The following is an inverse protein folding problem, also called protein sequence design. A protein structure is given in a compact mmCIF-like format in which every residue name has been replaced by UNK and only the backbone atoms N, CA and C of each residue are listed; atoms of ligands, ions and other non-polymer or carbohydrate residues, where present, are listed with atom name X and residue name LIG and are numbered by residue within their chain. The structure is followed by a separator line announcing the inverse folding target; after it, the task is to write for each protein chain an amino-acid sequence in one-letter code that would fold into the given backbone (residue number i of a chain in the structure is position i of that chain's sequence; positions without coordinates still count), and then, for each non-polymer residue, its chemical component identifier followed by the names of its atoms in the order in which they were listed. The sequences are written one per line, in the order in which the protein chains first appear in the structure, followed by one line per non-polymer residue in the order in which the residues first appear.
data_IF_850734971529
#
_entry.id   IF_850734971529
#
_cell.length_a   1.000
_cell.length_b   1.000
_cell.length_c   1.000
_cell.angle_alpha   90.00
_cell.angle_beta   90.00
_cell.angle_gamma   90.00
#
_symmetry.space_group_name_H-M   'P 1'
#
loop_
_entity.id
_entity.type
_entity.pdbx_description
1 polymer ?
#
# COMPACT_ATOMS: atom_id res chain seq x y z
N UNK A 1 4.42 46.89 43.03
CA UNK A 1 3.44 46.82 42.14
C UNK A 1 3.56 46.88 40.30
N UNK A 2 4.82 47.49 40.90
CA UNK A 2 5.42 47.41 38.66
C UNK A 2 5.19 46.07 38.39
N UNK A 3 6.35 45.09 39.29
CA UNK A 3 6.92 43.84 38.92
C UNK A 3 5.44 42.81 38.84
N UNK A 4 4.38 43.07 39.13
CA UNK A 4 3.25 42.19 39.01
C UNK A 4 2.50 42.91 37.39
N UNK A 5 2.65 43.89 36.99
CA UNK A 5 1.83 44.02 35.72
C UNK A 5 2.72 44.07 34.69
N UNK A 6 4.32 43.94 34.68
CA UNK A 6 5.10 43.35 33.59
C UNK A 6 4.58 42.27 33.46
N UNK A 7 4.26 40.99 34.21
CA UNK A 7 4.18 39.65 34.05
C UNK A 7 2.74 39.84 33.53
N UNK A 8 1.75 40.21 33.90
CA UNK A 8 0.54 39.91 33.21
C UNK A 8 0.90 40.74 31.56
N UNK A 9 1.21 41.48 31.44
CA UNK A 9 1.43 41.71 29.91
C UNK A 9 2.87 41.24 28.85
N UNK A 10 3.12 40.01 29.96
CA UNK A 10 4.15 39.35 28.84
C UNK A 10 3.10 37.85 28.11
N UNK A 11 1.85 37.75 29.77
CA UNK A 11 1.56 36.70 29.21
C UNK A 11 0.20 36.79 27.99
N UNK A 12 -0.31 38.00 28.23
CA UNK A 12 -1.37 38.86 27.11
C UNK A 12 -0.38 38.81 25.46
N UNK A 13 0.66 38.65 25.20
CA UNK A 13 1.49 39.02 23.96
C UNK A 13 1.51 37.78 23.82
N UNK A 14 1.79 37.03 24.75
CA UNK A 14 1.90 35.43 24.33
C UNK A 14 0.56 34.79 23.67
N UNK A 15 -0.29 35.10 24.54
CA UNK A 15 -1.81 34.69 23.92
C UNK A 15 -1.95 35.14 22.56
N UNK A 16 -1.87 36.77 22.55
CA UNK A 16 -2.57 37.64 21.07
C UNK A 16 -1.74 36.56 20.03
N UNK A 17 -0.26 36.58 20.25
CA UNK A 17 0.48 35.95 19.26
C UNK A 17 0.00 34.44 19.00
N UNK A 18 -0.62 33.13 20.03
CA UNK A 18 -1.05 32.14 19.40
C UNK A 18 -2.36 32.40 18.78
N UNK A 19 -3.59 33.02 18.89
CA UNK A 19 -4.38 33.54 18.50
C UNK A 19 -4.43 34.29 16.65
N UNK A 20 -3.37 34.45 16.72
CA UNK A 20 -3.12 35.21 15.13
C UNK A 20 -1.86 34.82 14.69
N UNK A 21 -1.69 33.43 14.97
CA UNK A 21 -1.17 32.79 13.82
C UNK A 21 -1.83 32.15 12.78
N UNK A 22 -1.73 32.64 11.42
CA UNK A 22 -2.71 32.56 10.06
C UNK A 22 -2.45 31.02 10.30
N UNK A 23 -3.99 30.44 10.79
CA UNK A 23 -4.23 29.08 10.60
C UNK A 23 -3.85 28.65 9.55
N UNK A 24 -2.89 27.56 9.68
CA UNK A 24 -1.76 27.29 8.89
C UNK A 24 -2.54 26.65 7.78
N UNK A 25 -2.76 27.48 6.35
CA UNK A 25 -3.60 27.05 5.14
C UNK A 25 -2.96 25.84 4.99
N UNK A 26 -2.92 24.51 5.80
CA UNK A 26 -2.69 23.27 5.53
C UNK A 26 -3.36 23.35 4.03
N UNK A 27 -2.41 23.31 2.82
CA UNK A 27 -2.79 22.64 1.81
C UNK A 27 -3.62 21.73 1.34
N UNK A 28 -4.65 21.25 1.55
CA UNK A 28 -5.77 19.92 1.69
C UNK A 28 -5.29 19.48 0.44
N UNK A 29 -4.41 18.46 1.11
CA UNK A 29 -3.44 17.75 -0.16
C UNK A 29 -4.96 16.96 -0.99
N UNK A 30 -5.05 17.94 -2.37
CA UNK A 30 -5.80 16.67 -3.10
C UNK A 30 -5.85 15.44 -2.79
N UNK A 31 -6.90 14.94 -2.37
CA UNK A 31 -7.42 13.70 -1.86
C UNK A 31 -6.63 13.01 -3.22
N UNK A 32 -5.82 11.74 -2.62
CA UNK A 32 -5.01 11.03 -3.99
C UNK A 32 -6.07 10.07 -4.45
N UNK A 33 -6.73 10.43 -5.65
CA UNK A 33 -7.81 9.16 -6.22
C UNK A 33 -7.01 7.77 -6.44
N UNK A 34 -7.87 7.18 -6.03
CA UNK A 34 -7.27 5.47 -5.80
C UNK A 34 -7.46 5.23 -7.68
N UNK A 35 -6.70 4.35 -8.25
CA UNK A 35 -6.92 3.91 -9.59
C UNK A 35 -8.04 3.01 -9.53
N UNK A 36 -8.57 3.35 -10.98
CA UNK A 36 -10.16 2.46 -10.86
C UNK A 36 -9.47 0.80 -11.62
N UNK A 37 -10.08 -0.07 -11.70
CA UNK A 37 -10.23 -1.73 -11.74
C UNK A 37 -11.08 -1.27 -13.11
N UNK A 38 -10.95 -2.61 -13.43
CA UNK A 38 -11.54 -3.19 -14.35
C UNK A 38 -13.02 -3.48 -14.27
N UNK A 39 -13.25 -3.84 -13.00
CA UNK A 39 -14.47 -3.78 -12.47
C UNK A 39 -15.62 -2.75 -12.28
N UNK A 40 -14.47 -2.03 -11.52
CA UNK A 40 -15.61 -0.44 -11.19
C UNK A 40 -15.51 0.18 -12.84
N UNK A 41 -14.55 0.11 -13.77
CA UNK A 41 -15.23 0.68 -15.05
C UNK A 41 -15.90 0.26 -15.76
N UNK A 42 -16.19 -0.79 -15.54
CA UNK A 42 -17.09 -1.69 -16.24
C UNK A 42 -18.87 -1.56 -15.87
N UNK A 43 -18.57 -1.31 -14.40
CA UNK A 43 -20.01 -1.05 -14.10
C UNK A 43 -20.57 0.35 -14.02
N UNK A 44 -19.41 1.51 -14.00
CA UNK A 44 -19.72 3.11 -14.18
C UNK A 44 -19.83 3.31 -15.36
N UNK A 45 -19.20 2.38 -16.54
CA UNK A 45 -19.40 2.67 -17.94
C UNK A 45 -20.62 2.48 -18.79
N UNK A 46 -21.20 3.17 -19.53
CA UNK A 46 -22.28 2.89 -20.56
C UNK A 46 -22.10 2.25 -21.74
N UNK A 47 -21.13 2.60 -22.21
CA UNK A 47 -20.13 1.87 -23.35
C UNK A 47 -18.70 2.17 -22.68
N UNK A 48 -18.18 0.51 -24.25
CA UNK A 48 -16.64 0.18 -23.72
C UNK A 48 -16.61 -0.56 -25.01
N UNK A 49 -15.34 0.45 -25.86
CA UNK A 49 -14.97 0.15 -26.76
C UNK A 49 -13.50 -0.56 -26.42
N UNK A 50 -13.00 -1.60 -27.81
CA UNK A 50 -11.74 -1.48 -28.70
C UNK A 50 -11.14 -0.30 -29.63
N UNK A 51 -10.32 0.66 -29.64
CA UNK A 51 -9.83 1.63 -30.65
C UNK A 51 -8.65 1.86 -30.51
N UNK A 52 -8.22 2.92 -31.84
CA UNK A 52 -7.19 3.15 -31.97
C UNK A 52 -7.37 4.68 -31.92
N UNK A 53 -5.75 4.92 -31.39
CA UNK A 53 -5.31 6.44 -31.06
C UNK A 53 -5.00 7.09 -32.51
N UNK A 54 -5.99 8.19 -33.26
CA UNK A 54 -5.46 8.23 -34.19
C UNK A 54 -4.64 9.30 -34.32
N UNK A 55 -4.57 10.59 -33.35
CA UNK A 55 -3.97 12.21 -33.12
C UNK A 55 -4.61 12.92 -32.20
N UNK A 56 -4.34 13.78 -31.75
CA UNK A 56 -4.61 14.88 -31.21
C UNK A 56 -4.38 16.25 -31.55
N UNK A 57 -5.67 17.09 -32.39
CA UNK A 57 -5.96 18.36 -32.29
C UNK A 57 -5.65 19.23 -31.42
N UNK A 58 -4.91 20.22 -31.80
CA UNK A 58 -4.75 21.76 -30.63
C UNK A 58 -5.62 22.16 -30.90
N UNK A 59 -7.01 22.70 -30.15
CA UNK A 59 -7.59 23.81 -30.02
C UNK A 59 -7.87 25.02 -29.80
N UNK A 60 -8.26 26.17 -29.57
CA UNK A 60 -8.28 27.69 -29.17
C UNK A 60 -7.62 27.26 -27.71
N UNK A 61 -7.34 28.64 -27.10
CA UNK A 61 -6.66 28.91 -26.31
C UNK A 61 -7.77 29.38 -25.50
N UNK A 62 -8.03 28.74 -23.94
CA UNK A 62 -8.89 28.65 -23.01
C UNK A 62 -8.83 29.86 -22.05
N UNK A 63 -7.82 29.91 -21.77
CA UNK A 63 -7.56 30.96 -20.60
C UNK A 63 -5.83 31.06 -20.20
N UNK A 64 -5.05 32.30 -20.50
CA UNK A 64 -3.87 32.39 -20.39
C UNK A 64 -3.33 33.14 -19.50
N UNK A 65 -3.24 32.47 -18.22
CA UNK A 65 -2.78 33.65 -17.36
C UNK A 65 -1.18 33.83 -16.78
N UNK A 66 -0.46 34.41 -16.27
CA UNK A 66 0.90 34.44 -15.89
C UNK A 66 1.39 33.28 -15.62
N UNK A 67 1.27 32.10 -15.28
CA UNK A 67 1.52 30.67 -14.41
C UNK A 67 1.13 29.83 -15.61
N UNK A 68 0.19 30.02 -16.32
CA UNK A 68 -0.17 28.78 -17.28
C UNK A 68 -1.05 29.31 -18.89
N UNK A 69 -0.84 28.55 -19.79
CA UNK A 69 -1.68 28.35 -20.56
C UNK A 69 -2.56 27.21 -20.04
N UNK A 70 -4.00 27.43 -20.62
CA UNK A 70 -4.82 26.30 -20.82
C UNK A 70 -5.20 26.32 -22.31
N UNK A 71 -5.55 24.92 -22.48
CA UNK A 71 -5.56 24.67 -24.00
C UNK A 71 -6.87 23.80 -24.58
N UNK A 72 -7.42 23.81 -24.99
CA UNK A 72 -8.94 22.72 -25.76
C UNK A 72 -7.72 21.76 -26.50
N UNK A 73 -7.82 20.74 -26.22
CA UNK A 73 -7.36 19.28 -27.00
C UNK A 73 -8.18 18.45 -27.35
N UNK A 74 -8.40 18.10 -28.47
CA UNK A 74 -9.30 16.99 -28.82
C UNK A 74 -8.72 15.87 -29.59
N UNK A 75 -8.36 14.53 -28.98
CA UNK A 75 -7.92 13.26 -29.27
C UNK A 75 -9.14 12.91 -29.67
N UNK A 76 -8.86 11.95 -31.29
CA UNK A 76 -9.37 11.36 -31.94
C UNK A 76 -9.65 9.97 -31.82
N UNK A 77 -10.08 8.94 -31.80
CA UNK A 77 -10.03 7.59 -31.96
C UNK A 77 -10.60 6.82 -32.96
N UNK A 78 -10.07 5.86 -33.35
CA UNK A 78 -10.52 5.13 -34.49
C UNK A 78 -11.39 3.99 -33.54
N UNK A 79 -12.89 3.51 -33.63
CA UNK A 79 -13.44 2.44 -32.98
C UNK A 79 -13.19 0.91 -33.92
N UNK A 80 -12.79 0.22 -33.16
CA UNK A 80 -12.64 -1.25 -34.02
C UNK A 80 -13.29 -2.23 -33.73
N UNK A 81 -14.07 -2.39 -32.35
CA UNK A 81 -14.84 -3.08 -32.06
C UNK A 81 -15.39 -2.25 -30.54
N UNK A 82 -16.69 -3.14 -30.39
CA UNK A 82 -17.72 -2.22 -29.37
C UNK A 82 -17.89 -3.59 -28.40
N UNK A 83 -17.41 -3.17 -27.27
CA UNK A 83 -17.55 -4.59 -26.51
C UNK A 83 -18.76 -4.31 -25.53
N UNK A 84 -19.15 -3.02 -24.90
CA UNK A 84 -20.47 -2.96 -24.45
C UNK A 84 -21.48 -1.53 -25.13
N UNK A 85 -22.74 -1.35 -24.96
CA UNK A 85 -23.13 -0.09 -25.17
C UNK A 85 -23.23 0.05 -26.88
N UNK A 86 -23.74 1.14 -27.46
CA UNK A 86 -24.23 1.51 -29.21
C UNK A 86 -23.05 1.23 -29.87
N UNK A 87 -22.95 0.71 -31.40
CA UNK A 87 -21.72 0.20 -31.94
C UNK A 87 -21.46 1.76 -32.46
N UNK A 88 -20.32 2.36 -33.12
CA UNK A 88 -19.77 3.30 -33.02
C UNK A 88 -18.37 3.22 -34.05
N UNK A 89 -18.10 4.09 -34.40
CA UNK A 89 -16.41 4.12 -36.00
C UNK A 89 -16.21 5.12 -35.59
N UNK A 90 -16.45 5.71 -34.62
CA UNK A 90 -14.94 6.77 -34.23
C UNK A 90 -15.66 7.61 -32.92
N UNK A 91 -14.59 8.07 -31.72
CA UNK A 91 -15.32 8.97 -30.74
C UNK A 91 -14.25 9.98 -30.86
N UNK A 92 -14.29 11.42 -30.07
CA UNK A 92 -13.77 12.70 -30.35
C UNK A 92 -13.34 13.01 -28.44
N UNK A 93 -12.77 12.85 -28.14
CA UNK A 93 -12.81 13.39 -26.47
C UNK A 93 -12.01 14.64 -26.52
N UNK A 94 -12.95 15.72 -26.28
CA UNK A 94 -12.62 17.46 -25.94
C UNK A 94 -11.77 17.41 -24.52
N UNK A 95 -10.87 17.60 -24.73
CA UNK A 95 -10.19 17.83 -23.07
C UNK A 95 -9.66 19.15 -23.13
N UNK A 96 -8.84 19.65 -21.94
CA UNK A 96 -8.08 20.67 -21.78
C UNK A 96 -6.79 20.48 -21.13
N UNK A 97 -6.16 20.73 -21.80
CA UNK A 97 -4.41 20.85 -21.11
C UNK A 97 -3.72 21.92 -20.85
N UNK A 98 -3.29 21.39 -19.56
CA UNK A 98 -2.58 22.81 -18.56
C UNK A 98 -1.49 23.11 -19.35
N UNK A 99 -0.75 24.02 -19.41
CA UNK A 99 0.99 24.01 -19.67
C UNK A 99 1.22 25.68 -19.10
N UNK A 100 2.13 25.02 -17.79
CA UNK A 100 2.89 26.00 -17.33
C UNK A 100 3.99 26.85 -17.76
N UNK A 101 4.44 28.11 -17.94
CA UNK A 101 4.78 28.98 -18.13
C UNK A 101 6.22 28.36 -17.09
N UNK A 102 7.14 28.05 -17.40
CA UNK A 102 8.34 27.90 -16.62
C UNK A 102 8.91 28.91 -16.75
N UNK A 103 8.93 30.02 -15.23
CA UNK A 103 9.53 31.13 -15.14
C UNK A 103 11.14 30.80 -14.94
N UNK A 104 11.67 31.69 -15.54
CA UNK A 104 13.40 31.75 -15.33
C UNK A 104 14.23 31.78 -14.32
N UNK A 105 13.18 31.95 -13.31
CA UNK A 105 13.98 32.59 -11.95
C UNK A 105 13.43 31.25 -10.81
N UNK A 106 12.74 30.08 -11.09
CA UNK A 106 12.82 28.50 -10.20
C UNK A 106 14.08 27.79 -10.63
N UNK A 107 15.17 28.17 -10.84
CA UNK A 107 16.12 27.41 -11.10
C UNK A 107 16.75 26.63 -10.03
N UNK A 108 15.65 26.20 -9.04
CA UNK A 108 16.09 25.07 -8.22
C UNK A 108 15.71 23.85 -8.95
N UNK A 109 17.26 23.36 -9.60
CA UNK A 109 16.91 22.02 -10.48
C UNK A 109 16.53 20.75 -9.59
N UNK A 110 16.21 20.77 -8.71
CA UNK A 110 15.25 19.48 -7.38
C UNK A 110 13.71 19.23 -7.31
N UNK A 111 13.32 20.46 -8.42
CA UNK A 111 11.72 19.92 -8.12
C UNK A 111 10.93 19.18 -9.40
N UNK A 112 11.66 19.22 -10.18
CA UNK A 112 11.08 19.67 -11.64
C UNK A 112 10.82 17.84 -12.15
N UNK A 113 12.22 16.90 -11.71
CA UNK A 113 12.20 15.24 -11.63
C UNK A 113 10.57 14.21 -10.83
N UNK A 114 9.69 15.28 -9.98
CA UNK A 114 8.96 14.52 -9.58
C UNK A 114 7.82 14.30 -10.11
N UNK A 115 7.42 15.38 -10.76
CA UNK A 115 6.09 15.73 -11.54
C UNK A 115 5.71 15.34 -12.19
N UNK A 116 6.44 14.03 -13.20
CA UNK A 116 6.03 13.39 -14.51
C UNK A 116 5.28 11.85 -13.95
N UNK A 117 4.79 11.89 -13.45
CA UNK A 117 3.49 11.09 -13.31
C UNK A 117 1.92 11.82 -14.50
N UNK A 118 3.12 12.03 -15.40
CA UNK A 118 2.64 12.43 -16.96
C UNK A 118 2.35 11.06 -17.73
N UNK A 119 0.82 10.65 -17.58
CA UNK A 119 0.10 9.82 -18.37
C UNK A 119 0.98 10.07 -19.48
N UNK A 120 1.33 8.87 -19.62
CA UNK A 120 2.15 8.59 -21.07
C UNK A 120 2.01 8.81 -22.62
N UNK A 121 2.30 10.09 -23.25
CA UNK A 121 1.33 10.34 -24.19
C UNK A 121 1.19 9.18 -25.31
N UNK A 122 -0.15 9.03 -25.27
CA UNK A 122 -0.55 8.22 -26.64
C UNK A 122 -0.03 8.60 -27.90
N UNK A 123 0.66 7.93 -28.87
CA UNK A 123 0.79 7.44 -30.21
C UNK A 123 -0.18 7.07 -31.12
N UNK A 124 -0.18 7.54 -32.21
CA UNK A 124 -0.80 7.22 -33.20
C UNK A 124 -0.42 5.78 -33.56
N UNK A 125 -1.90 5.19 -33.73
CA UNK A 125 -1.72 3.41 -34.15
C UNK A 125 -1.97 2.63 -32.65
N UNK A 126 -1.87 3.39 -31.75
CA UNK A 126 -1.60 2.76 -30.38
C UNK A 126 -3.04 2.41 -30.11
N UNK A 127 -3.04 1.14 -29.60
CA UNK A 127 -4.27 0.15 -29.32
C UNK A 127 -5.04 0.26 -27.74
N UNK A 128 -5.90 0.62 -27.32
CA UNK A 128 -6.45 0.74 -26.37
C UNK A 128 -8.10 0.62 -25.66
N UNK A 129 -8.54 0.41 -24.99
CA UNK A 129 -9.96 0.34 -24.36
C UNK A 129 -10.43 1.50 -24.08
N UNK A 130 -11.61 2.27 -24.11
CA UNK A 130 -12.38 3.65 -23.83
C UNK A 130 -13.35 3.15 -23.15
N UNK A 131 -13.55 3.27 -22.38
CA UNK A 131 -14.75 3.34 -20.63
C UNK A 131 -14.97 5.07 -20.55
N UNK A 132 -16.67 4.90 -21.70
CA UNK A 132 -17.45 5.70 -21.65
C UNK A 132 -18.36 6.04 -20.97
N UNK A 133 -18.87 6.96 -20.25
CA UNK A 133 -20.22 6.99 -19.87
C UNK A 133 -21.16 7.95 -20.58
N UNK A 134 -22.36 8.33 -20.97
CA UNK A 134 -22.89 8.96 -21.17
C UNK A 134 -22.93 10.18 -20.69
N UNK A 135 -23.24 11.52 -21.21
CA UNK A 135 -23.56 12.49 -20.46
C UNK A 135 -25.11 13.09 -20.41
N UNK A 136 -25.30 13.84 -19.83
CA UNK A 136 -27.33 14.42 -19.55
C UNK A 136 -27.63 14.42 -21.37
N UNK A 137 -28.59 14.38 -21.15
CA UNK A 137 -29.67 14.85 -22.54
C UNK A 137 -29.28 15.61 -23.01
N UNK A 138 -28.17 15.70 -24.31
CA UNK A 138 -27.78 16.04 -25.38
C UNK A 138 -26.52 16.03 -25.18
N UNK A 139 -25.88 16.01 -24.10
CA UNK A 139 -24.20 16.35 -23.95
C UNK A 139 -23.84 15.07 -24.51
N UNK A 140 -22.32 15.05 -25.00
CA UNK A 140 -21.54 14.17 -25.34
C UNK A 140 -20.75 13.15 -24.28
N UNK A 141 -21.10 11.90 -25.02
CA UNK A 141 -20.45 11.08 -24.19
C UNK A 141 -19.06 11.36 -23.42
N UNK A 142 -18.50 10.88 -22.49
CA UNK A 142 -17.30 11.59 -21.63
C UNK A 142 -16.70 10.43 -21.31
N UNK A 143 -15.66 10.64 -20.99
CA UNK A 143 -14.65 9.00 -20.04
C UNK A 143 -15.30 9.01 -18.38
N UNK A 144 -15.64 7.46 -18.38
CA UNK A 144 -16.70 7.25 -17.34
C UNK A 144 -15.27 7.63 -15.73
N UNK A 145 -13.73 7.55 -16.34
CA UNK A 145 -12.97 7.86 -15.37
C UNK A 145 -12.02 8.97 -15.91
N UNK A 146 -11.21 9.70 -15.31
CA UNK A 146 -10.53 11.12 -16.32
C UNK A 146 -9.47 10.41 -16.37
N UNK A 147 -8.51 9.59 -15.24
CA UNK A 147 -7.24 9.19 -15.39
C UNK A 147 -7.30 7.86 -15.78
N UNK A 148 -8.33 6.76 -15.90
CA UNK A 148 -8.27 5.44 -15.80
C UNK A 148 -9.10 5.08 -16.65
N UNK A 149 -10.01 5.89 -17.29
CA UNK A 149 -11.19 5.61 -18.51
C UNK A 149 -10.14 5.62 -19.93
N UNK A 150 -9.49 5.88 -19.87
CA UNK A 150 -8.42 5.16 -21.32
C UNK A 150 -7.34 4.34 -20.79
N UNK A 151 -7.39 3.04 -21.15
CA UNK A 151 -6.64 2.37 -20.92
C UNK A 151 -5.54 2.30 -21.85
N UNK A 152 -4.32 1.99 -21.87
CA UNK A 152 -3.70 1.98 -22.66
C UNK A 152 -2.80 0.50 -22.44
N UNK A 153 -2.80 -0.58 -23.82
CA UNK A 153 -2.67 -2.16 -23.70
C UNK A 153 -1.77 -2.25 -24.70
N UNK A 154 -0.80 -3.33 -24.79
CA UNK A 154 0.00 -4.30 -25.75
C UNK A 154 -1.17 -4.72 -26.59
N UNK A 155 -0.88 -5.00 -28.04
CA UNK A 155 -1.61 -6.15 -28.77
C UNK A 155 -2.30 -7.08 -28.11
N UNK A 156 -1.42 -7.93 -27.89
CA UNK A 156 -1.14 -9.04 -26.80
C UNK A 156 -2.47 -9.10 -25.53
N UNK A 157 -2.44 -7.85 -24.80
CA UNK A 157 -3.25 -7.63 -23.79
C UNK A 157 -4.42 -7.40 -24.11
N UNK A 158 -4.81 -6.49 -25.00
CA UNK A 158 -6.10 -6.29 -25.22
C UNK A 158 -6.59 -7.56 -25.77
N UNK A 159 -6.81 -8.67 -25.97
CA UNK A 159 -7.21 -9.73 -26.48
C UNK A 159 -7.70 -10.27 -25.24
N UNK A 160 -7.00 -10.42 -23.98
CA UNK A 160 -7.13 -11.04 -22.55
C UNK A 160 -8.31 -9.75 -22.21
N UNK A 161 -7.56 -8.87 -22.04
CA UNK A 161 -8.80 -7.93 -21.24
C UNK A 161 -10.24 -7.73 -22.38
N UNK A 162 -10.26 -8.10 -23.14
CA UNK A 162 -11.38 -8.37 -24.06
C UNK A 162 -12.73 -9.51 -23.92
N UNK A 163 -11.44 -11.02 -23.44
CA UNK A 163 -12.20 -11.81 -22.91
C UNK A 163 -12.63 -11.43 -21.61
N UNK A 164 -12.08 -10.74 -20.53
CA UNK A 164 -12.68 -10.39 -19.31
C UNK A 164 -13.84 -9.69 -18.80
N UNK A 165 -13.65 -8.81 -19.97
CA UNK A 165 -15.17 -7.79 -20.22
C UNK A 165 -15.84 -8.63 -20.56
N UNK A 166 -15.88 -9.54 -21.71
CA UNK A 166 -17.65 -10.43 -22.14
C UNK A 166 -17.36 -11.55 -21.03
N UNK A 167 -16.97 -11.74 -19.95
CA UNK A 167 -17.15 -12.84 -18.72
C UNK A 167 -17.80 -11.89 -17.91
N UNK A 168 -17.71 -10.58 -17.99
CA UNK A 168 -18.53 -9.36 -17.06
C UNK A 168 -19.64 -9.23 -17.77
N UNK A 169 -19.55 -9.05 -18.83
CA UNK A 169 -21.28 -9.46 -19.55
C UNK A 169 -21.92 -10.26 -19.46
N UNK A 170 -21.37 -11.76 -19.28
CA UNK A 170 -22.03 -12.98 -18.82
C UNK A 170 -22.40 -13.15 -17.53
N UNK A 171 -22.07 -12.24 -16.49
CA UNK A 171 -22.22 -12.13 -14.91
C UNK A 171 -23.51 -11.14 -15.19
N UNK A 172 -23.34 -9.78 -15.77
CA UNK A 172 -24.28 -8.63 -15.45
C UNK A 172 -25.39 -9.06 -16.63
N UNK A 173 -25.51 -9.65 -17.40
CA UNK A 173 -26.75 -9.80 -18.06
C UNK A 173 -27.56 -11.10 -17.74
N UNK A 174 -26.94 -11.70 -16.78
CA UNK A 174 -28.03 -12.35 -15.90
C UNK A 174 -28.99 -12.12 -14.60
N UNK A 175 -30.18 -12.47 -15.00
CA UNK A 175 -31.16 -11.67 -14.36
C UNK A 175 -30.97 -11.56 -12.71
N UNK A 176 -30.20 -12.29 -12.07
CA UNK A 176 -29.59 -11.82 -10.84
C UNK A 176 -27.98 -11.88 -10.91
N UNK A 177 -27.10 -10.89 -10.27
CA UNK A 177 -25.88 -10.86 -10.42
C UNK A 177 -25.22 -11.27 -9.35
N UNK A 178 -24.31 -12.37 -9.61
CA UNK A 178 -24.16 -12.86 -8.51
C UNK A 178 -22.65 -12.47 -7.65
N UNK A 179 -22.91 -12.17 -6.98
CA UNK A 179 -21.36 -11.62 -6.16
C UNK A 179 -20.24 -13.45 -6.47
N UNK A 180 -20.61 -14.20 -5.78
CA UNK A 180 -19.81 -15.40 -6.17
C UNK A 180 -18.90 -15.55 -7.44
N UNK A 181 -19.46 -15.15 -8.68
CA UNK A 181 -19.57 -15.31 -10.17
C UNK A 181 -18.46 -14.26 -10.17
N UNK A 182 -18.39 -12.89 -9.59
CA UNK A 182 -17.59 -11.96 -9.52
C UNK A 182 -16.28 -12.40 -8.89
N UNK A 183 -16.67 -12.64 -7.81
CA UNK A 183 -15.31 -13.16 -7.06
C UNK A 183 -14.49 -14.48 -7.76
N UNK A 184 -15.28 -15.02 -8.26
CA UNK A 184 -14.77 -16.45 -9.47
C UNK A 184 -13.58 -15.53 -10.72
N UNK A 185 -14.30 -14.37 -11.03
CA UNK A 185 -13.89 -14.04 -12.06
C UNK A 185 -12.49 -12.88 -11.92
N UNK A 186 -12.79 -12.84 -10.48
CA UNK A 186 -11.48 -11.78 -9.99
C UNK A 186 -10.04 -12.86 -9.82
N UNK A 187 -10.38 -13.77 -9.25
CA UNK A 187 -9.65 -14.93 -8.84
C UNK A 187 -9.05 -15.13 -10.45
N UNK A 188 -9.78 -15.59 -11.49
CA UNK A 188 -9.23 -15.62 -12.81
C UNK A 188 -8.19 -14.35 -13.56
N UNK A 189 -8.80 -12.82 -12.93
CA UNK A 189 -7.84 -12.13 -13.74
C UNK A 189 -6.66 -12.07 -12.79
N UNK A 190 -6.75 -12.48 -11.40
CA UNK A 190 -5.74 -12.44 -11.09
C UNK A 190 -4.51 -13.88 -11.12
N UNK A 191 -5.01 -14.42 -11.65
CA UNK A 191 -4.15 -15.85 -12.09
C UNK A 191 -2.96 -15.69 -13.90
N UNK A 192 -4.04 -14.49 -14.04
CA UNK A 192 -3.33 -13.87 -15.64
C UNK A 192 -2.58 -13.13 -15.27
N UNK A 193 -1.10 -12.78 -15.60
CA UNK A 193 -0.18 -11.88 -15.59
C UNK A 193 -0.81 -10.52 -16.10
N UNK A 194 -1.59 -10.12 -16.99
CA UNK A 194 -1.91 -9.04 -17.91
C UNK A 194 -3.00 -8.41 -17.19
N UNK A 195 -3.51 -8.63 -16.26
CA UNK A 195 -5.20 -8.71 -15.59
C UNK A 195 -4.78 -8.80 -14.05
N UNK A 196 -3.28 -9.02 -13.39
CA UNK A 196 -3.35 -9.63 -12.48
C UNK A 196 -3.79 -8.59 -11.39
N UNK A 197 -3.52 -7.31 -11.47
CA UNK A 197 -3.95 -6.26 -10.66
C UNK A 197 -5.08 -6.09 -10.35
N UNK A 198 -5.54 -6.08 -11.67
CA UNK A 198 -7.38 -6.25 -11.86
C UNK A 198 -7.58 -6.88 -10.40
N UNK A 199 -7.79 -8.11 -10.59
CA UNK A 199 -7.83 -9.17 -9.53
C UNK A 199 -7.42 -9.03 -8.14
N UNK A 200 -6.14 -8.61 -8.05
CA UNK A 200 -5.62 -8.55 -6.91
C UNK A 200 -5.98 -7.16 -5.91
N UNK A 201 -6.03 -6.21 -6.88
CA UNK A 201 -6.39 -5.03 -5.89
C UNK A 201 -8.21 -4.52 -5.64
N UNK A 202 -8.69 -5.09 -6.47
CA UNK A 202 -10.51 -5.28 -6.19
C UNK A 202 -10.31 -6.19 -4.44
N UNK A 203 -10.16 -7.50 -4.94
CA UNK A 203 -9.75 -8.80 -3.51
C UNK A 203 -9.22 -7.58 -2.11
N UNK A 204 -7.81 -6.61 -2.71
CA UNK A 204 -7.49 -6.33 -1.55
C UNK A 204 -8.24 -5.29 -1.20
N UNK A 205 -8.92 -4.26 -1.31
CA UNK A 205 -9.99 -3.53 -1.33
C UNK A 205 -11.29 -4.18 -0.63
N UNK A 206 -11.46 -4.85 -0.88
CA UNK A 206 -12.82 -6.07 -0.73
C UNK A 206 -12.44 -6.02 1.31
N UNK A 207 -10.79 -6.56 0.82
CA UNK A 207 -10.49 -6.80 2.60
C UNK A 207 -10.44 -5.71 3.53
N UNK A 208 -9.93 -4.22 3.04
CA UNK A 208 -9.81 -3.17 3.68
C UNK A 208 -10.97 -2.38 4.23
N UNK A 209 -12.11 -2.27 2.97
CA UNK A 209 -13.47 -1.98 3.55
C UNK A 209 -14.10 -2.98 4.36
N UNK A 210 -13.97 -4.18 4.32
CA UNK A 210 -14.37 -5.39 5.29
C UNK A 210 -13.97 -5.00 6.86
N UNK A 211 -12.51 -4.96 6.57
CA UNK A 211 -11.77 -4.52 8.31
C UNK A 211 -12.54 -3.26 8.82
N UNK A 212 -12.44 -2.43 7.94
CA UNK A 212 -13.20 -0.45 8.33
C UNK A 212 -14.55 -0.68 9.20
N UNK A 213 -15.25 -1.88 8.20
CA UNK A 213 -16.80 -1.95 8.71
C UNK A 213 -16.62 -2.65 10.03
N UNK A 214 -15.96 -3.70 10.08
CA UNK A 214 -15.65 -4.50 11.22
C UNK A 214 -15.53 -2.91 12.74
N UNK A 215 -13.99 -2.78 12.04
CA UNK A 215 -13.83 -1.47 13.41
C UNK A 215 -14.51 -0.47 13.72
N UNK A 216 -15.43 0.00 12.75
CA UNK A 216 -16.59 1.10 12.66
C UNK A 216 -17.91 0.67 13.53
N UNK A 217 -18.08 -0.72 12.95
CA UNK A 217 -19.41 -1.37 14.10
C UNK A 217 -18.98 -1.69 15.48
N UNK A 218 -17.42 -1.96 16.17
CA UNK A 218 -16.93 -1.76 16.77
C UNK A 218 -17.17 -1.03 17.69
N UNK A 219 -16.35 0.66 17.06
CA UNK A 219 -16.40 1.72 17.76
C UNK A 219 -17.85 2.15 17.87
N UNK A 220 -18.51 1.72 17.13
CA UNK A 220 -20.07 2.28 17.39
C UNK A 220 -20.44 1.50 18.75
N UNK A 221 -20.40 0.60 18.67
CA UNK A 221 -20.80 -0.33 20.05
C UNK A 221 -20.13 0.20 21.35
N UNK A 222 -19.02 0.41 21.15
CA UNK A 222 -18.61 1.51 22.68
C UNK A 222 -19.03 2.35 22.49
N UNK A 223 -18.99 3.43 21.38
CA UNK A 223 -20.13 4.70 22.03
C UNK A 223 -21.26 4.71 22.32
N UNK A 224 -22.28 3.59 21.57
CA UNK A 224 -23.60 3.25 22.52
C UNK A 224 -23.00 2.60 24.35
N UNK A 225 -22.46 1.73 24.58
CA UNK A 225 -21.69 1.63 25.42
C UNK A 225 -22.00 2.61 26.25
N UNK A 226 -20.94 3.74 26.06
CA UNK A 226 -21.48 4.94 26.96
C UNK A 226 -22.15 5.72 27.21
N UNK A 227 -23.03 5.61 26.12
CA UNK A 227 -24.50 6.53 26.25
C UNK A 227 -24.15 7.77 25.46
N UNK A 228 -23.13 7.62 24.66
CA UNK A 228 -23.05 9.05 23.65
C UNK A 228 -24.12 8.86 22.55
N UNK A 229 -24.58 9.65 22.10
CA UNK A 229 -25.57 9.48 20.81
C UNK A 229 -25.15 9.62 19.40
N UNK A 230 -25.09 8.05 19.07
CA UNK A 230 -24.71 7.77 18.37
C UNK A 230 -25.54 8.46 16.74
N UNK A 231 -25.49 9.67 15.83
CA UNK A 231 -25.97 10.04 15.30
C UNK A 231 -25.33 8.86 14.46
N UNK A 232 -26.48 8.20 13.43
CA UNK A 232 -26.58 7.09 12.46
C UNK A 232 -25.81 7.89 11.30
N UNK A 233 -24.10 8.24 11.18
CA UNK A 233 -23.57 8.53 10.72
C UNK A 233 -23.99 7.33 9.35
N UNK A 234 -25.31 7.78 8.37
CA UNK A 234 -25.51 6.93 7.25
C UNK A 234 -24.14 6.60 6.45
N UNK A 235 -23.73 5.21 6.81
CA UNK A 235 -22.93 4.69 5.94
C UNK A 235 -22.35 5.77 4.96
N UNK A 236 -21.03 6.19 4.80
CA UNK A 236 -20.37 7.16 3.93
C UNK A 236 -20.65 7.22 2.77
N UNK A 237 -22.03 7.54 2.29
CA UNK A 237 -22.14 7.40 0.50
C UNK A 237 -21.63 8.59 0.12
N UNK A 238 -20.37 7.82 -0.61
CA UNK A 238 -19.30 8.48 -1.23
C UNK A 238 -19.50 9.86 -1.62
N UNK A 239 -19.63 10.80 -0.78
CA UNK A 239 -19.90 11.68 -0.71
C UNK A 239 -19.30 12.86 -2.28
N UNK A 240 -18.41 11.94 -2.89
CA UNK A 240 -18.23 12.21 -4.00
C UNK A 240 -19.06 11.60 -5.43
N UNK A 241 -20.05 11.04 -5.00
CA UNK A 241 -21.02 10.46 -5.91
C UNK A 241 -21.84 11.17 -6.51
N UNK A 242 -22.33 12.20 -5.11
CA UNK A 242 -23.50 13.46 -5.12
C UNK A 242 -23.59 14.18 -6.26
N UNK A 243 -22.66 14.22 -7.84
CA UNK A 243 -22.99 14.97 -8.74
C UNK A 243 -23.73 14.15 -9.67
N UNK A 244 -23.84 13.32 -9.50
CA UNK A 244 -24.78 12.32 -11.03
C UNK A 244 -26.20 11.60 -10.07
N UNK A 245 -27.42 11.98 -9.76
CA UNK A 245 -28.50 11.57 -9.69
C UNK A 245 -29.33 10.52 -10.75
N UNK A 246 -28.71 10.68 -11.61
CA UNK A 246 -29.70 9.45 -12.80
C UNK A 246 -29.29 8.62 -13.09
N UNK A 247 -28.51 7.43 -12.73
CA UNK A 247 -28.18 6.16 -12.03
C UNK A 247 -29.08 5.45 -11.24
N UNK A 248 -30.61 5.36 -11.19
CA UNK A 248 -31.91 4.91 -11.03
C UNK A 248 -31.78 3.15 -11.19
N UNK A 249 -31.02 2.10 -10.62
CA UNK A 249 -31.37 1.03 -10.67
C UNK A 249 -30.01 -0.28 -10.42
N UNK A 250 -28.67 0.62 -10.76
CA UNK A 250 -27.56 -0.19 -10.18
C UNK A 250 -27.67 -0.79 -8.89
N UNK A 251 -28.45 -2.25 -9.14
CA UNK A 251 -28.00 -2.56 -7.57
C UNK A 251 -26.53 -2.67 -7.32
N UNK A 252 -26.19 -1.62 -6.16
CA UNK A 252 -24.90 -1.57 -5.97
C UNK A 252 -23.84 -3.05 -5.45
N UNK A 253 -23.57 -3.64 -5.81
CA UNK A 253 -23.08 -4.61 -5.33
C UNK A 253 -21.90 -4.33 -4.42
N UNK A 254 -22.06 -5.43 -3.43
CA UNK A 254 -21.31 -5.12 -1.89
C UNK A 254 -19.69 -5.60 -2.18
N UNK A 255 -19.18 -4.65 -2.67
CA UNK A 255 -17.19 -4.93 -2.79
C UNK A 255 -16.97 -5.99 -1.76
N UNK A 256 -17.33 -5.52 -0.02
CA UNK A 256 -17.01 -5.90 1.03
C UNK A 256 -17.32 -7.19 1.03
N UNK A 257 -18.12 -7.49 0.46
CA UNK A 257 -18.57 -9.18 0.64
C UNK A 257 -17.40 -9.94 0.05
N UNK A 258 -16.82 -9.60 -1.16
CA UNK A 258 -15.64 -10.54 -1.81
C UNK A 258 -14.83 -10.76 -1.20
N UNK A 259 -14.24 -10.55 0.31
CA UNK A 259 -13.38 -10.88 1.08
C UNK A 259 -14.09 -11.99 1.78
N UNK A 260 -15.32 -12.57 2.51
CA UNK A 260 -16.20 -13.15 3.16
C UNK A 260 -16.36 -14.28 1.88
N UNK A 261 -16.67 -14.52 0.82
CA UNK A 261 -17.01 -15.42 -0.37
C UNK A 261 -15.79 -15.89 -1.00
N UNK A 262 -14.37 -15.25 -1.07
CA UNK A 262 -13.15 -16.20 -1.06
C UNK A 262 -13.34 -17.88 -0.09
N UNK A 263 -13.41 -18.90 -0.97
CA UNK A 263 -13.14 -20.06 -0.59
C UNK A 263 -11.74 -20.22 -0.04
N UNK A 264 -11.53 -21.84 0.55
CA UNK A 264 -10.11 -21.95 1.28
C UNK A 264 -9.64 -22.39 -0.06
N UNK A 265 -10.17 -22.83 -1.50
CA UNK A 265 -9.54 -23.47 -2.35
C UNK A 265 -8.94 -21.90 -3.05
N UNK A 266 -9.55 -21.09 -3.28
CA UNK A 266 -9.19 -19.89 -4.13
C UNK A 266 -8.24 -19.55 -3.38
N UNK A 267 -8.07 -19.34 -2.24
CA UNK A 267 -7.30 -18.65 -1.59
C UNK A 267 -5.90 -19.51 -1.70
N UNK A 268 -5.66 -20.74 -1.40
CA UNK A 268 -4.81 -21.56 -1.98
C UNK A 268 -3.95 -21.06 -3.55
N UNK A 269 -4.54 -21.64 -4.32
CA UNK A 269 -4.78 -20.92 -6.11
C UNK A 269 -3.76 -19.67 -6.00
N UNK A 270 -4.69 -18.75 -5.06
CA UNK A 270 -4.14 -17.21 -5.42
C UNK A 270 -2.67 -17.15 -4.10
N UNK A 271 -2.55 -18.10 -3.21
CA UNK A 271 -0.87 -18.12 -2.50
C UNK A 271 -0.07 -18.75 -3.67
N UNK A 272 -0.96 -20.02 -4.32
CA UNK A 272 0.04 -20.76 -4.77
C UNK A 272 0.61 -20.09 -6.08
N UNK A 273 -0.26 -19.01 -6.86
CA UNK A 273 0.09 -18.00 -7.81
C UNK A 273 1.38 -17.25 -7.35
N UNK A 274 1.65 -17.02 -6.18
CA UNK A 274 3.02 -16.26 -5.86
C UNK A 274 3.72 -16.87 -5.50
N UNK A 275 3.91 -17.91 -4.90
CA UNK A 275 4.81 -19.30 -4.71
C UNK A 275 5.22 -20.11 -5.66
N UNK A 276 4.61 -20.09 -6.59
CA UNK A 276 5.18 -20.81 -7.85
C UNK A 276 5.25 -20.04 -9.05
N UNK A 277 5.46 -18.39 -8.79
CA UNK A 277 6.21 -17.49 -9.99
C UNK A 277 8.20 -18.14 -9.94
N UNK A 278 7.89 -18.97 -11.14
CA UNK A 278 9.01 -19.68 -12.03
C UNK A 278 9.74 -18.83 -12.58
N UNK A 279 11.16 -18.64 -11.70
CA UNK A 279 12.52 -18.31 -11.94
C UNK A 279 12.93 -18.40 -13.24
N UNK A 280 12.18 -17.76 -14.20
CA UNK A 280 12.83 -17.86 -15.92
C UNK A 280 14.33 -18.02 -15.69
N UNK A 281 14.86 -18.42 -16.22
CA UNK A 281 16.25 -18.67 -16.53
C UNK A 281 16.93 -17.03 -17.13
N UNK A 282 17.41 -16.50 -16.19
CA UNK A 282 17.81 -15.16 -17.38
C UNK A 282 18.99 -15.29 -17.94
N UNK A 283 19.42 -15.36 -18.94
CA UNK A 283 20.45 -16.40 -19.85
C UNK A 283 21.84 -15.76 -19.25
N UNK A 284 22.86 -16.64 -20.21
CA UNK A 284 23.65 -17.11 -19.65
C UNK A 284 24.55 -16.31 -18.43
N UNK A 285 24.77 -15.41 -18.67
CA UNK A 285 25.28 -14.48 -17.30
C UNK A 285 24.52 -13.63 -16.17
N UNK A 286 23.33 -13.69 -16.26
CA UNK A 286 22.38 -12.16 -15.70
C UNK A 286 22.34 -13.37 -13.98
N UNK A 287 21.81 -13.15 -13.16
CA UNK A 287 21.21 -14.00 -11.91
C UNK A 287 19.69 -13.65 -12.66
N UNK A 288 19.22 -14.92 -11.89
CA UNK A 288 17.74 -15.35 -12.25
C UNK A 288 17.13 -14.13 -11.73
N UNK A 289 16.78 -13.43 -11.75
CA UNK A 289 15.88 -12.29 -11.32
C UNK A 289 14.64 -12.36 -11.76
N UNK A 290 13.90 -12.83 -10.40
CA UNK A 290 11.98 -13.27 -10.51
C UNK A 290 12.03 -11.94 -11.49
N UNK A 291 10.96 -11.47 -12.51
CA UNK A 291 10.47 -10.52 -12.55
C UNK A 291 9.51 -10.42 -11.89
N UNK A 292 8.79 -9.25 -11.02
CA UNK A 292 7.85 -9.05 -10.36
C UNK A 292 6.77 -8.53 -11.89
N UNK A 293 5.54 -9.50 -11.78
CA UNK A 293 4.60 -8.90 -12.30
C UNK A 293 3.60 -7.70 -11.35
N UNK A 294 3.24 -7.20 -12.34
CA UNK A 294 2.22 -5.97 -11.83
C UNK A 294 0.63 -6.61 -11.28
N UNK A 295 0.90 -6.08 -9.90
CA UNK A 295 -0.76 -6.89 -9.18
C UNK A 295 0.34 -8.02 -7.85
N UNK A 296 1.64 -8.58 -7.54
CA UNK A 296 2.22 -8.77 -7.29
C UNK A 296 2.40 -8.58 -5.36
N UNK A 297 2.53 -7.22 -5.91
CA UNK A 297 2.34 -6.53 -3.96
C UNK A 297 1.00 -6.63 -3.89
N UNK A 298 -0.14 -6.40 -4.51
CA UNK A 298 -1.35 -6.47 -3.31
C UNK A 298 -1.69 -7.91 -3.73
N UNK A 299 -1.14 -9.11 -4.23
CA UNK A 299 -1.31 -10.50 -3.76
C UNK A 299 -0.26 -10.84 -2.86
N UNK A 300 0.70 -10.45 -2.34
CA UNK A 300 1.26 -10.54 -1.07
C UNK A 300 0.96 -9.91 -0.10
N UNK A 301 0.13 -8.61 0.08
CA UNK A 301 -0.93 -8.09 0.76
C UNK A 301 -1.78 -9.22 1.36
N UNK A 302 -2.47 -9.49 0.14
CA UNK A 302 -3.80 -10.56 0.34
C UNK A 302 -3.41 -11.61 1.22
N UNK A 303 -2.48 -12.29 0.36
CA UNK A 303 -2.21 -13.61 1.21
C UNK A 303 -1.39 -13.53 2.89
N UNK A 304 -0.54 -11.95 2.99
CA UNK A 304 -0.93 -11.69 4.29
C UNK A 304 -2.08 -11.69 5.46
N UNK A 305 -3.10 -11.07 4.82
CA UNK A 305 -4.75 -10.79 5.30
C UNK A 305 -4.87 -11.73 5.97
N UNK A 306 -4.88 -13.49 4.84
CA UNK A 306 -5.32 -14.33 5.44
C UNK A 306 -4.39 -15.09 6.44
N UNK A 307 -2.93 -15.16 6.64
CA UNK A 307 -2.21 -15.69 7.64
C UNK A 307 -1.40 -17.11 6.91
N UNK A 308 -1.53 -16.96 5.70
CA UNK A 308 -0.58 -18.06 4.77
C UNK A 308 0.54 -18.29 5.27
N UNK A 309 1.14 -19.32 5.79
CA UNK A 309 2.38 -19.30 6.77
C UNK A 309 3.58 -19.93 6.06
N UNK A 310 3.23 -20.29 4.66
CA UNK A 310 4.02 -19.87 3.57
C UNK A 310 4.83 -19.12 2.83
N UNK A 311 3.50 -17.85 3.27
CA UNK A 311 4.39 -16.23 2.65
C UNK A 311 5.54 -16.15 3.20
N UNK A 312 5.66 -16.51 4.61
CA UNK A 312 7.10 -15.99 5.13
C UNK A 312 8.51 -16.71 4.31
N UNK A 313 8.68 -17.63 4.61
CA UNK A 313 9.74 -18.22 3.77
C UNK A 313 10.16 -17.85 2.03
N UNK A 314 8.76 -17.97 1.79
CA UNK A 314 8.79 -17.21 -0.04
C UNK A 314 9.36 -15.60 -0.20
N UNK A 315 8.36 -14.50 1.62
CA UNK A 315 9.37 -13.52 1.37
C UNK A 315 10.58 -13.49 1.73
N UNK A 316 11.33 -14.46 2.33
CA UNK A 316 12.54 -15.07 2.75
C UNK A 316 13.67 -15.03 1.74
N UNK A 317 13.32 -15.59 0.44
CA UNK A 317 14.14 -16.44 -0.66
C UNK A 317 14.16 -14.59 -1.73
N UNK A 318 13.27 -14.01 -1.34
CA UNK A 318 13.42 -12.72 -1.62
C UNK A 318 14.20 -12.32 -1.15
N UNK A 319 14.18 -11.94 0.15
CA UNK A 319 14.87 -11.14 0.33
C UNK A 319 16.48 -11.29 0.76
N UNK A 320 16.52 -12.83 0.20
CA UNK A 320 17.91 -12.86 0.09
C UNK A 320 18.67 -12.87 -1.11
N UNK A 321 17.76 -12.53 -2.61
CA UNK A 321 17.92 -12.63 -3.54
C UNK A 321 17.82 -10.68 -3.69
N UNK A 322 17.06 -10.31 -3.19
CA UNK A 322 17.14 -8.67 -3.69
C UNK A 322 17.77 -8.11 -2.65
N UNK A 323 18.83 -8.39 -1.81
CA UNK A 323 19.73 -7.84 -0.62
C UNK A 323 20.25 -6.57 -0.94
N UNK A 324 20.93 -6.21 -2.44
CA UNK A 324 21.75 -5.31 -2.66
C UNK A 324 20.14 -4.36 -2.57
N UNK A 325 19.22 -4.10 -2.94
CA UNK A 325 18.46 -3.28 -3.14
C UNK A 325 17.86 -2.75 -1.55
N UNK A 326 18.11 -1.90 -1.01
CA UNK A 326 17.65 -1.81 0.19
C UNK A 326 16.45 -1.29 0.85
N UNK A 327 15.71 -0.36 -0.16
CA UNK A 327 14.08 -0.26 0.20
C UNK A 327 13.32 -1.46 -0.06
N UNK A 328 13.70 -2.26 -1.17
CA UNK A 328 12.80 -3.55 -1.19
C UNK A 328 13.13 -4.51 0.31
N UNK A 329 14.44 -4.49 0.31
CA UNK A 329 14.55 -5.26 1.74
C UNK A 329 14.36 -5.04 3.05
N UNK A 330 14.30 -4.01 3.12
CA UNK A 330 13.23 -2.58 4.08
C UNK A 330 11.80 -3.13 3.86
N UNK A 331 11.36 -3.52 2.64
CA UNK A 331 9.75 -3.15 2.63
C UNK A 331 9.73 -5.19 3.17
N UNK A 332 10.46 -5.64 2.47
CA UNK A 332 10.20 -7.18 2.78
C UNK A 332 10.32 -7.49 3.91
N UNK A 333 11.46 -7.26 4.95
CA UNK A 333 11.76 -7.42 6.37
C UNK A 333 10.20 -6.63 7.34
N UNK A 334 9.48 -5.85 6.89
CA UNK A 334 8.61 -5.03 7.71
C UNK A 334 7.52 -5.79 7.02
N UNK A 335 7.11 -6.47 5.94
CA UNK A 335 6.36 -7.29 5.92
C UNK A 335 6.27 -8.52 6.87
N UNK A 336 7.86 -9.32 6.67
CA UNK A 336 8.27 -10.21 7.71
C UNK A 336 7.65 -10.36 8.93
N UNK A 337 8.40 -8.86 9.51
CA UNK A 337 8.13 -8.63 11.03
C UNK A 337 6.29 -8.94 11.29
N UNK A 338 4.92 -7.84 10.30
CA UNK A 338 4.06 -7.83 10.99
C UNK A 338 3.45 -9.52 10.63
N UNK A 339 3.87 -10.12 9.82
CA UNK A 339 3.26 -11.73 9.63
C UNK A 339 3.76 -12.66 10.62
N UNK A 340 4.60 -12.12 11.34
CA UNK A 340 5.03 -13.17 12.20
C UNK A 340 5.25 -12.61 13.61
N UNK A 341 5.05 -11.17 14.00
CA UNK A 341 4.69 -10.14 15.07
C UNK A 341 5.80 -10.62 16.34
N UNK A 342 6.90 -11.25 16.22
CA UNK A 342 8.24 -11.03 16.85
C UNK A 342 8.65 -10.01 17.30
N UNK A 343 8.73 -9.57 18.38
CA UNK A 343 9.50 -8.27 19.06
C UNK A 343 10.74 -7.97 18.15
N UNK A 344 11.67 -8.84 18.48
CA UNK A 344 12.76 -9.01 18.14
C UNK A 344 13.18 -8.82 16.27
N UNK A 345 12.15 -9.32 15.25
CA UNK A 345 12.36 -9.33 14.20
C UNK A 345 11.74 -8.06 13.81
N UNK A 346 10.39 -7.74 14.91
CA UNK A 346 10.02 -6.17 14.30
C UNK A 346 11.37 -4.79 14.50
N UNK A 347 12.10 -5.00 15.59
CA UNK A 347 13.03 -3.62 16.00
C UNK A 347 13.88 -4.20 15.29
N UNK A 348 14.67 -5.20 14.42
CA UNK A 348 15.85 -5.15 13.19
C UNK A 348 14.94 -4.71 11.84
N UNK A 349 13.90 -4.85 11.45
CA UNK A 349 13.20 -4.43 10.68
C UNK A 349 12.87 -3.06 11.07
N UNK A 350 12.63 -2.28 11.68
CA UNK A 350 12.34 -0.85 11.98
C UNK A 350 13.67 -0.23 11.56
N UNK A 351 14.45 -0.87 12.74
CA UNK A 351 16.09 0.01 12.55
C UNK A 351 16.32 -0.03 11.27
N UNK A 352 16.40 -1.29 10.17
CA UNK A 352 16.76 -1.62 8.44
C UNK A 352 16.37 -0.30 7.41
N UNK A 353 14.84 0.14 8.39
CA UNK A 353 13.69 0.72 7.43
C UNK A 353 14.46 2.27 7.85
N UNK A 354 15.02 2.64 9.52
CA UNK A 354 15.23 4.45 9.20
C UNK A 354 16.49 4.25 7.99
N UNK A 355 17.60 3.59 8.01
CA UNK A 355 18.69 3.67 7.05
C UNK A 355 18.82 3.32 6.07
N UNK A 356 17.45 2.89 5.60
CA UNK A 356 17.10 2.06 4.25
C UNK A 356 17.71 3.10 2.86
N UNK A 357 17.28 4.50 3.40
CA UNK A 357 17.51 5.48 2.33
C UNK A 357 18.90 5.86 2.44
N UNK A 358 19.75 5.99 3.38
CA UNK A 358 21.16 6.37 3.77
C UNK A 358 22.09 5.88 1.85
N UNK A 359 22.80 6.97 1.82
CA UNK A 359 23.92 7.03 0.87
C UNK A 359 24.86 5.56 1.46
N UNK A 360 24.79 4.74 0.47
CA UNK A 360 25.48 3.13 1.09
C UNK A 360 27.32 3.39 1.79
N UNK A 361 28.01 4.81 1.34
CA UNK A 361 29.35 5.20 1.46
C UNK A 361 29.45 6.38 2.59
N UNK A 362 28.27 6.69 2.87
CA UNK A 362 28.16 7.73 4.20
C UNK A 362 28.96 6.69 5.65
N UNK A 363 29.69 7.33 6.52
CA UNK A 363 29.86 6.67 7.13
C UNK A 363 29.21 7.58 8.75
N UNK A 364 29.18 6.32 9.53
CA UNK A 364 28.27 6.42 11.14
C UNK A 364 29.49 5.92 12.05
N UNK A 365 29.11 6.21 13.36
CA UNK A 365 29.76 5.49 14.45
C UNK A 365 29.00 4.26 15.03
N UNK A 366 29.57 3.13 14.75
CA UNK A 366 29.26 1.94 15.78
C UNK A 366 28.15 1.67 16.50
N UNK A 367 28.04 2.44 17.10
CA UNK A 367 27.79 2.27 18.81
C UNK A 367 26.79 2.86 19.33
N UNK A 368 26.82 4.20 18.39
CA UNK A 368 25.09 4.98 18.16
C UNK A 368 24.29 4.26 17.48
N UNK A 369 24.67 3.03 16.40
CA UNK A 369 23.74 2.65 15.62
C UNK A 369 23.29 0.97 16.54
N UNK A 370 23.97 0.71 17.35
CA UNK A 370 23.47 -0.86 17.73
C UNK A 370 23.16 -0.71 19.36
N UNK A 371 23.52 0.42 20.30
CA UNK A 371 22.48 0.20 21.54
C UNK A 371 21.56 0.45 21.74
N UNK A 372 20.93 0.65 20.93
CA UNK A 372 19.41 1.54 20.86
C UNK A 372 18.01 -0.25 21.28
N UNK A 373 19.16 -0.98 21.02
CA UNK A 373 18.50 -2.66 21.05
C UNK A 373 18.20 -3.59 22.11
N UNK A 374 18.94 -2.99 23.10
CA UNK A 374 19.50 -4.30 24.28
C UNK A 374 18.60 -3.82 25.75
N UNK A 375 18.50 -2.33 25.79
CA UNK A 375 17.60 -2.01 27.23
C UNK A 375 16.05 -2.08 27.10
N UNK A 376 15.69 -3.24 26.80
CA UNK A 376 14.33 -3.66 26.62
C UNK A 376 13.91 -5.19 27.35
N UNK A 377 15.13 -5.53 28.63
CA UNK A 377 15.24 -6.40 29.42
C UNK A 377 13.83 -5.94 30.44
N UNK A 378 12.51 -6.28 30.36
CA UNK A 378 11.85 -6.50 31.20
C UNK A 378 12.21 -6.97 32.94
N UNK A 379 12.11 -5.51 34.06
CA UNK A 379 12.65 -5.54 35.33
C UNK A 379 11.14 -4.98 35.46
N UNK A 380 10.07 -5.54 35.41
CA UNK A 380 9.10 -5.00 36.39
C UNK A 380 8.81 -6.10 37.51
N UNK A 381 9.57 -6.00 38.53
CA UNK A 381 9.28 -6.67 39.88
C UNK A 381 8.51 -6.06 40.19
N UNK A 382 7.07 -6.01 40.17
CA UNK A 382 6.07 -5.66 40.48
C UNK A 382 6.28 -5.76 42.28
N UNK A 383 6.01 -4.94 43.23
CA UNK A 383 6.13 -5.33 44.36
C UNK A 383 4.91 -6.13 45.36
N UNK A 384 4.68 -7.23 45.62
CA UNK A 384 3.16 -7.45 46.16
C UNK A 384 4.04 -7.09 47.58
N UNK A 385 2.92 -6.84 48.60
CA UNK A 385 3.24 -6.59 50.16
C UNK A 385 3.05 -8.05 51.13
N UNK A 386 3.62 -8.35 51.95
CA UNK A 386 3.67 -9.59 52.85
C UNK A 386 2.68 -9.91 53.61
N UNK A 387 2.23 -11.23 53.37
CA UNK A 387 1.87 -11.67 54.70
C UNK A 387 2.17 -13.29 54.68
N UNK A 388 2.99 -13.76 56.12
CA UNK A 388 3.27 -14.10 56.90
C UNK A 388 2.85 -15.95 57.13
N UNK A 389 4.25 -16.85 57.34
CA UNK A 389 4.20 -18.07 57.86
C UNK A 389 3.59 -19.27 56.58
N UNK A 390 4.16 -20.30 57.04
CA UNK A 390 4.99 -21.31 58.04
C UNK A 390 6.06 -22.46 57.07
N UNK A 391 7.31 -22.32 57.80
CA UNK A 391 7.76 -23.68 58.13
C UNK A 391 8.36 -24.87 57.21
N UNK A 392 9.87 -25.25 57.14
CA UNK A 392 10.20 -26.18 57.34
C UNK A 392 10.23 -26.74 55.64
N UNK A 393 11.58 -27.14 55.35
CA UNK A 393 12.94 -28.51 55.13
C UNK A 393 14.04 -27.62 54.95
N UNK A 394 14.99 -28.82 55.81
CA UNK A 394 16.37 -28.88 55.63
C UNK A 394 17.20 -29.25 54.33
N UNK A 395 18.22 -28.27 54.62
CA UNK A 395 19.54 -28.69 54.20
C UNK A 395 19.99 -29.26 52.46
N UNK A 396 21.42 -28.52 52.68
CA UNK A 396 22.98 -28.95 51.38
C UNK A 396 22.88 -27.84 50.19
N UNK A 397 23.50 -27.64 50.06
CA UNK A 397 25.46 -27.78 49.76
C UNK A 397 26.02 -26.03 49.65
N UNK A 398 26.94 -26.13 50.32
CA UNK A 398 27.69 -25.09 50.36
C UNK A 398 28.85 -24.63 49.17
N UNK A 399 29.15 -23.54 49.26
CA UNK A 399 29.42 -23.45 47.81
C UNK A 399 30.25 -21.44 48.14
N UNK A 400 31.64 -21.99 48.61
CA UNK A 400 32.92 -20.93 48.79
C UNK A 400 32.48 -19.59 48.09
N UNK A 401 32.17 -18.24 48.91
CA UNK A 401 32.47 -17.21 49.08
C UNK A 401 34.02 -16.64 48.62
N UNK A 402 34.38 -16.41 47.66
CA UNK A 402 35.76 -15.89 46.86
C UNK A 402 35.18 -14.76 46.76
N UNK A 403 36.35 -13.75 47.47
CA UNK A 403 35.89 -12.34 47.26
C UNK A 403 36.25 -11.63 45.97
N UNK A 404 35.65 -11.00 46.02
CA UNK A 404 34.89 -9.74 44.67
C UNK A 404 36.06 -8.49 45.12
N UNK A 405 37.29 -8.80 44.50
CA UNK A 405 38.14 -7.46 44.60
C UNK A 405 37.84 -6.68 43.60
N UNK A 406 37.71 -5.06 44.34
CA UNK A 406 37.32 -4.19 43.66
C UNK A 406 38.89 -3.96 42.88
N UNK A 407 38.37 -4.20 41.08
CA UNK A 407 39.26 -3.75 40.35
C UNK A 407 39.19 -3.17 39.12
N UNK A 408 38.22 -2.25 39.09
CA UNK A 408 37.71 -1.42 37.91
C UNK A 408 38.18 -0.38 37.78
N UNK A 409 39.30 -0.08 37.70
CA UNK A 409 40.07 0.74 36.92
C UNK A 409 40.92 -0.20 35.95
N UNK A 410 40.37 1.21 34.84
CA UNK A 410 40.87 1.40 33.87
C UNK A 410 40.65 0.53 32.06
N UNK A 411 39.21 0.44 31.79
CA UNK A 411 39.03 0.10 30.47
C UNK A 411 38.86 1.62 29.35
N UNK A 412 40.03 1.45 29.08
CA UNK A 412 40.60 2.00 27.50
C UNK A 412 39.50 1.88 27.20
N UNK A 413 38.38 3.55 26.73
CA UNK A 413 37.50 3.44 25.88
C UNK A 413 38.24 3.41 24.23
N UNK A 414 37.92 1.96 23.99
CA UNK A 414 38.40 2.11 22.99
C UNK A 414 37.43 2.95 21.76
N UNK A 415 38.39 3.91 20.58
CA UNK A 415 37.33 4.53 20.11
C UNK A 415 36.40 3.85 19.25
N UNK A 416 34.82 4.41 19.16
CA UNK A 416 34.31 3.89 18.45
C UNK A 416 34.09 3.41 16.99
N UNK A 417 34.56 2.60 16.54
CA UNK A 417 34.55 2.03 15.22
C UNK A 417 33.91 2.76 13.94
N UNK A 418 34.07 3.40 12.88
CA UNK A 418 33.08 3.87 11.97
C UNK A 418 33.52 2.93 10.81
N UNK A 419 31.82 2.52 10.89
CA UNK A 419 31.65 1.97 9.70
C UNK A 419 30.35 2.69 8.84
N UNK A 420 30.62 2.14 7.29
CA UNK A 420 29.68 2.59 6.38
C UNK A 420 27.76 1.81 6.24
N UNK A 421 27.36 3.02 6.44
CA UNK A 421 25.53 2.62 5.66
C UNK A 421 25.31 1.22 5.24
N UNK A 422 26.29 0.92 4.40
CA UNK A 422 25.85 -0.55 3.77
C UNK A 422 26.48 -1.52 4.55
N UNK A 423 27.42 -1.33 5.38
CA UNK A 423 28.20 -2.23 6.52
C UNK A 423 27.27 -2.67 7.63
N UNK A 424 26.46 -1.69 8.19
CA UNK A 424 25.24 -1.32 8.79
C UNK A 424 23.82 -2.27 8.26
N UNK A 425 23.47 -1.54 7.13
CA UNK A 425 22.25 -2.21 6.89
C UNK A 425 22.75 -4.36 6.24
N UNK A 426 23.77 -4.08 6.00
CA UNK A 426 24.73 -6.08 6.16
C UNK A 426 24.47 -6.72 7.19
N UNK A 427 25.41 -5.92 8.35
CA UNK A 427 24.98 -6.11 9.62
C UNK A 427 23.57 -6.11 10.40
N UNK A 428 22.63 -5.61 10.11
CA UNK A 428 21.42 -5.94 10.82
C UNK A 428 20.63 -6.69 9.77
N UNK A 429 20.67 -6.75 8.62
CA UNK A 429 20.24 -7.86 7.67
C UNK A 429 20.84 -9.07 8.05
N UNK A 430 21.95 -9.15 8.26
CA UNK A 430 22.15 -11.03 9.16
C UNK A 430 21.89 -11.47 10.07
N UNK A 431 21.66 -10.19 11.32
CA UNK A 431 21.30 -10.06 12.17
C UNK A 431 19.51 -10.84 12.13
N UNK A 432 18.92 -10.37 11.36
CA UNK A 432 17.43 -10.42 11.41
C UNK A 432 17.10 -12.15 11.02
N UNK A 433 18.20 -12.11 9.53
CA UNK A 433 18.66 -13.70 9.07
C UNK A 433 17.95 -14.80 9.98
N UNK A 434 19.32 -14.53 10.96
CA UNK A 434 19.31 -15.32 12.01
C UNK A 434 18.41 -15.81 13.28
N UNK A 435 17.47 -14.11 13.48
CA UNK A 435 16.65 -14.16 14.32
C UNK A 435 15.61 -14.87 13.74
N UNK A 436 15.38 -14.74 12.52
CA UNK A 436 14.17 -15.68 11.41
C UNK A 436 14.29 -17.30 11.65
N UNK A 437 15.72 -17.35 11.45
CA UNK A 437 15.94 -18.69 11.58
C UNK A 437 16.22 -19.57 12.68
N UNK A 438 16.05 -18.53 13.92
CA UNK A 438 15.84 -19.12 15.51
C UNK A 438 14.46 -19.45 15.91
N UNK A 439 13.33 -18.89 15.25
CA UNK A 439 12.37 -18.55 15.31
C UNK A 439 11.15 -19.49 14.95
N UNK A 440 12.02 -20.14 13.11
CA UNK A 440 11.22 -21.34 12.67
C UNK A 440 12.14 -22.56 13.57
N UNK A 441 13.08 -22.94 13.90
CA UNK A 441 13.67 -23.86 14.73
C UNK A 441 12.85 -24.41 16.00
N UNK A 442 12.62 -22.83 16.66
CA UNK A 442 11.56 -23.15 17.46
C UNK A 442 9.84 -23.60 17.28
N UNK A 443 9.08 -22.89 16.47
CA UNK A 443 8.30 -23.78 16.09
C UNK A 443 7.77 -25.33 15.49
N UNK A 444 9.26 -25.40 14.81
CA UNK A 444 9.51 -27.21 14.47
C UNK A 444 9.41 -27.89 16.26
N UNK A 445 10.58 -27.41 16.81
CA UNK A 445 10.37 -28.40 18.57
C UNK A 445 9.36 -28.24 19.14
N UNK A 446 8.17 -26.97 18.81
CA UNK A 446 6.92 -27.15 19.65
C UNK A 446 5.59 -27.91 19.34
N UNK A 447 5.80 -28.07 17.55
CA UNK A 447 4.62 -29.15 16.96
C UNK A 447 5.18 -30.63 16.23
N UNK A 448 6.44 -31.11 16.99
CA UNK A 448 6.58 -31.90 17.13
C UNK A 448 6.40 -32.51 18.87
N UNK A 449 6.57 -31.49 19.38
CA UNK A 449 6.12 -31.95 21.18
C UNK A 449 4.76 -32.01 21.15
N UNK A 450 4.17 -31.32 20.37
CA UNK A 450 2.75 -31.80 20.45
C UNK A 450 1.90 -32.87 19.86
N UNK A 451 2.81 -32.96 18.56
CA UNK A 451 2.64 -34.13 18.00
C UNK A 451 2.86 -36.06 18.53
N UNK A 452 3.60 -36.06 19.96
CA UNK A 452 3.89 -36.98 20.78
C UNK A 452 2.78 -36.89 21.84
N UNK A 453 2.09 -36.15 22.29
CA UNK A 453 0.91 -35.99 23.24
C UNK A 453 -0.26 -36.98 22.56
#
# INVERSE_FOLDING_TARGET
MLKSLLSAAAMFVLLFAVCFLPGSVSARRCPVKMPETLLSLYQNSDSIYIATFNKTDEGEITENTDDYTAVNIKKHFGISSTLKGESRKFFVLDDQEYRYKITAESTDETDAAENEEASPALKPGESLLLFLKNGAAGEAPRLTDYRDGVKKLSTEHIGIYEGRIKELDAIFDAKEVSEMRIVEWLVRCAEDPATRWEGTFELLQSFQNLKWQVEAAEQRKERIARGEEVEVESEPEDEEAEAHADAKNSKTIDTGAFAKLLDANQKTVLANLLLNVESKPAGDNETKKKSSVHGDQELIELVKHWGDPRLTGFLLEQLRANSNEPYLASQTMNTIAEILEVPQISSLAEKYNEISYEVDTAEVEAEAASDKVVAGETDETETQPETETTKNVEAIVNVNEAEVSDKNAGRKMEKPRKITYKELRDEILQKFLIQYEQFLAAQETESESTAER
#
